data_IF_019112967484
#
_entry.id   IF_019112967484
#
_cell.length_a   1.000
_cell.length_b   1.000
_cell.length_c   1.000
_cell.angle_alpha   90.00
_cell.angle_beta   90.00
_cell.angle_gamma   90.00
#
_symmetry.space_group_name_H-M   'P 1'
#
loop_
_entity.id
_entity.type
_entity.pdbx_description
1 polymer ?
#
# COMPACT_ATOMS: atom_id res chain seq x y z
N UNK A 1 21.67 -38.39 95.46
CA UNK A 1 21.54 -36.59 94.33
C UNK A 1 21.41 -37.71 93.37
N UNK A 2 20.80 -38.01 92.55
CA UNK A 2 20.75 -38.96 91.18
C UNK A 2 19.55 -39.09 90.12
N UNK A 3 18.55 -37.79 90.87
CA UNK A 3 17.05 -38.32 89.76
C UNK A 3 17.04 -37.31 88.98
N UNK A 4 17.70 -35.52 89.26
CA UNK A 4 17.11 -34.65 88.05
C UNK A 4 17.86 -34.10 87.43
N UNK A 5 19.01 -35.25 86.65
CA UNK A 5 19.93 -35.33 85.26
C UNK A 5 19.25 -35.91 83.76
N UNK A 6 18.54 -36.55 84.48
CA UNK A 6 17.84 -38.06 83.29
C UNK A 6 16.43 -36.56 82.09
N UNK A 7 15.64 -36.53 83.46
CA UNK A 7 14.63 -35.54 82.85
C UNK A 7 14.97 -34.80 81.43
N UNK A 8 15.92 -33.51 82.34
CA UNK A 8 15.90 -32.61 81.01
C UNK A 8 16.96 -33.13 79.85
N UNK A 9 17.42 -34.44 79.57
CA UNK A 9 17.78 -34.64 78.23
C UNK A 9 17.09 -35.14 77.38
N UNK A 10 16.37 -36.13 78.01
CA UNK A 10 14.73 -36.60 77.16
C UNK A 10 13.79 -35.18 76.56
N UNK A 11 13.90 -34.85 77.93
CA UNK A 11 12.75 -33.02 77.15
C UNK A 11 13.33 -32.25 76.02
N UNK A 12 14.91 -31.79 76.15
CA UNK A 12 15.54 -31.36 74.83
C UNK A 12 15.76 -32.35 74.06
N UNK A 13 15.64 -33.57 73.51
CA UNK A 13 16.07 -34.42 72.69
C UNK A 13 14.37 -34.04 71.74
N UNK A 14 13.37 -34.46 72.55
CA UNK A 14 11.84 -34.22 72.01
C UNK A 14 11.72 -32.97 70.97
N UNK A 15 12.73 -31.36 72.32
CA UNK A 15 11.95 -30.41 71.43
C UNK A 15 13.40 -30.36 70.50
N UNK A 16 14.06 -30.76 69.81
CA UNK A 16 15.31 -30.29 69.33
C UNK A 16 14.58 -30.98 67.82
N UNK A 17 13.68 -32.16 68.02
CA UNK A 17 13.28 -33.09 67.14
C UNK A 17 11.66 -32.70 67.11
N UNK A 18 11.32 -31.89 67.30
CA UNK A 18 9.66 -31.25 67.40
C UNK A 18 10.42 -29.60 66.54
N UNK A 19 11.11 -28.77 67.07
CA UNK A 19 11.47 -28.10 65.92
C UNK A 19 12.03 -28.40 64.47
N UNK A 20 12.67 -29.33 64.39
CA UNK A 20 13.31 -29.52 63.44
C UNK A 20 12.07 -30.41 62.63
N UNK A 21 10.96 -31.14 63.06
CA UNK A 21 9.91 -31.10 62.44
C UNK A 21 8.83 -30.37 61.93
N UNK A 22 8.98 -29.17 62.95
CA UNK A 22 8.32 -27.80 62.25
C UNK A 22 8.92 -27.18 61.48
N UNK A 23 10.12 -27.11 61.58
CA UNK A 23 10.85 -26.40 60.30
C UNK A 23 10.60 -27.04 59.26
N UNK A 24 10.57 -28.18 58.82
CA UNK A 24 9.90 -28.92 57.75
C UNK A 24 8.64 -29.20 57.21
N UNK A 25 8.20 -29.18 58.37
CA UNK A 25 6.29 -28.36 58.10
C UNK A 25 6.57 -27.19 57.11
N UNK A 26 7.34 -26.00 57.68
CA UNK A 26 7.16 -24.42 57.13
C UNK A 26 7.99 -24.49 55.72
N UNK A 27 9.00 -25.41 55.99
CA UNK A 27 9.46 -25.89 54.50
C UNK A 27 8.61 -26.21 53.29
N UNK A 28 8.05 -27.69 53.82
CA UNK A 28 6.92 -27.62 52.98
C UNK A 28 5.71 -26.99 52.79
N UNK A 29 5.25 -26.20 53.39
CA UNK A 29 4.16 -25.17 53.17
C UNK A 29 4.60 -24.21 52.47
N UNK A 30 5.54 -23.81 52.66
CA UNK A 30 6.38 -22.49 51.84
C UNK A 30 6.82 -23.33 50.08
N UNK A 31 6.92 -24.58 50.42
CA UNK A 31 7.39 -25.12 48.80
C UNK A 31 5.72 -25.67 47.84
N UNK A 32 4.81 -25.81 48.81
CA UNK A 32 3.52 -25.75 48.67
C UNK A 32 2.52 -24.66 48.41
N UNK A 33 3.32 -23.47 48.53
CA UNK A 33 2.79 -22.02 48.11
C UNK A 33 4.00 -21.73 46.75
N UNK A 34 4.76 -22.11 46.67
CA UNK A 34 5.16 -21.97 45.59
C UNK A 34 5.14 -22.46 44.50
N UNK A 35 4.86 -24.05 44.46
CA UNK A 35 4.93 -24.84 43.36
C UNK A 35 3.87 -25.76 43.14
N UNK A 36 2.66 -25.45 44.14
CA UNK A 36 1.52 -26.28 44.28
C UNK A 36 1.43 -27.70 43.97
N UNK A 37 2.20 -28.05 44.39
CA UNK A 37 2.62 -29.77 44.24
C UNK A 37 1.38 -30.65 44.79
N UNK A 38 0.37 -30.33 45.74
CA UNK A 38 -0.87 -31.12 46.25
C UNK A 38 -1.32 -30.93 44.87
N UNK A 39 -1.54 -29.52 44.51
CA UNK A 39 -3.23 -29.19 43.67
C UNK A 39 -2.62 -30.36 42.09
N UNK A 40 -0.99 -30.05 41.60
CA UNK A 40 -0.31 -31.03 40.42
C UNK A 40 -0.94 -32.36 40.74
N UNK A 41 -0.60 -32.75 42.00
CA UNK A 41 -0.51 -34.64 42.35
C UNK A 41 -1.90 -34.92 42.68
N UNK A 42 -2.74 -34.20 43.05
CA UNK A 42 -4.31 -34.37 43.05
C UNK A 42 -4.99 -34.26 41.85
N UNK A 43 -4.53 -33.08 40.74
CA UNK A 43 -5.12 -33.09 39.11
C UNK A 43 -4.54 -34.27 38.91
N UNK A 44 -3.32 -34.89 38.86
CA UNK A 44 -2.45 -35.98 38.21
C UNK A 44 -2.87 -37.18 38.66
N UNK A 45 -3.86 -37.56 40.12
CA UNK A 45 -4.64 -38.78 40.38
C UNK A 45 -6.01 -38.79 40.28
N UNK A 46 -6.26 -37.41 39.93
CA UNK A 46 -7.60 -37.25 39.45
C UNK A 46 -7.92 -37.71 37.78
N UNK A 47 -6.99 -37.33 37.10
CA UNK A 47 -6.96 -37.50 35.66
C UNK A 47 -6.21 -38.94 35.40
N UNK A 48 -5.59 -39.89 36.56
CA UNK A 48 -4.88 -40.68 35.83
C UNK A 48 -6.55 -42.16 36.58
N UNK A 49 -7.08 -41.38 37.73
CA UNK A 49 -8.25 -42.40 38.04
C UNK A 49 -9.78 -41.87 37.02
N UNK A 50 -9.51 -41.04 35.96
CA UNK A 50 -10.42 -40.79 35.03
C UNK A 50 -10.13 -41.42 33.58
N UNK A 51 -8.84 -42.18 33.78
CA UNK A 51 -8.47 -42.82 31.97
C UNK A 51 -9.66 -43.51 31.51
N UNK A 52 -10.70 -44.41 32.25
CA UNK A 52 -11.46 -45.20 31.91
C UNK A 52 -12.80 -44.07 31.80
N UNK A 53 -13.15 -42.70 31.55
CA UNK A 53 -14.50 -42.08 31.54
C UNK A 53 -14.42 -41.94 30.12
N UNK A 54 -15.79 -42.15 29.63
CA UNK A 54 -16.10 -41.96 28.31
C UNK A 54 -16.53 -40.50 28.09
N UNK A 55 -15.38 -39.83 26.94
CA UNK A 55 -15.23 -38.29 26.44
C UNK A 55 -15.97 -37.77 25.48
N UNK A 56 -17.27 -37.82 26.18
CA UNK A 56 -18.85 -37.19 26.63
C UNK A 56 -19.03 -36.20 27.38
N UNK A 57 -19.26 -34.54 26.58
CA UNK A 57 -19.58 -33.58 27.61
C UNK A 57 -18.88 -32.43 27.90
N UNK A 58 -20.11 -31.50 28.09
CA UNK A 58 -20.18 -30.00 27.26
C UNK A 58 -18.51 -29.08 27.54
N UNK A 59 -17.50 -29.74 28.67
CA UNK A 59 -16.50 -29.03 28.67
C UNK A 59 -15.45 -29.48 28.15
N UNK A 60 -15.76 -30.47 27.17
CA UNK A 60 -14.62 -31.03 25.68
C UNK A 60 -15.21 -30.34 24.52
N UNK A 61 -16.65 -30.24 24.06
CA UNK A 61 -17.19 -29.11 23.30
C UNK A 61 -16.40 -27.07 23.45
N UNK A 62 -16.05 -26.94 24.70
CA UNK A 62 -15.61 -25.69 25.18
C UNK A 62 -14.69 -25.42 25.23
N UNK A 63 -13.28 -26.75 25.68
CA UNK A 63 -11.74 -26.86 25.09
C UNK A 63 -11.92 -27.03 23.99
N UNK A 64 -12.32 -27.89 22.86
CA UNK A 64 -12.40 -27.60 21.26
C UNK A 64 -13.26 -26.15 20.91
N UNK A 65 -14.01 -25.85 21.63
CA UNK A 65 -14.11 -24.06 21.12
C UNK A 65 -13.02 -23.39 21.34
N UNK A 66 -12.53 -23.47 22.49
CA UNK A 66 -11.40 -22.51 23.04
C UNK A 66 -10.16 -22.56 22.27
N UNK A 67 -9.80 -24.24 21.82
CA UNK A 67 -8.64 -24.22 21.31
C UNK A 67 -8.68 -23.60 19.57
N UNK A 68 -9.92 -24.03 19.12
CA UNK A 68 -10.61 -23.44 18.15
C UNK A 68 -10.56 -22.13 17.63
N UNK A 69 -10.88 -21.68 18.55
CA UNK A 69 -10.89 -19.93 18.52
C UNK A 69 -9.22 -19.04 18.61
N UNK A 70 -8.30 -19.99 19.42
CA UNK A 70 -6.93 -19.87 19.52
C UNK A 70 -6.38 -19.88 18.01
N UNK A 71 -6.87 -21.00 17.51
CA UNK A 71 -6.10 -21.42 15.81
C UNK A 71 -6.74 -19.67 15.16
N UNK A 72 -8.02 -19.70 14.77
CA UNK A 72 -9.15 -18.87 14.50
C UNK A 72 -8.30 -17.42 14.57
N UNK A 73 -7.95 -16.96 15.54
CA UNK A 73 -7.43 -15.99 16.38
C UNK A 73 -5.61 -16.02 15.15
N UNK A 74 -5.10 -16.88 15.71
CA UNK A 74 -3.66 -17.37 15.33
C UNK A 74 -3.33 -16.95 13.46
N UNK A 75 -4.61 -17.54 12.78
CA UNK A 75 -4.90 -17.74 11.40
C UNK A 75 -5.25 -16.21 11.45
N UNK A 76 -5.93 -15.38 11.89
CA UNK A 76 -6.88 -14.11 11.66
C UNK A 76 -5.04 -13.05 11.72
N UNK A 77 -4.71 -13.63 12.69
CA UNK A 77 -3.21 -12.22 13.19
C UNK A 77 -2.29 -12.91 12.08
N UNK A 78 -2.23 -13.91 11.54
CA UNK A 78 -0.98 -14.01 10.90
C UNK A 78 -1.46 -13.43 8.86
N UNK A 79 -3.08 -13.70 8.51
CA UNK A 79 -3.45 -13.19 7.68
C UNK A 79 -3.23 -11.51 7.63
N UNK A 80 -3.28 -10.95 9.05
CA UNK A 80 -3.49 -9.14 8.84
C UNK A 80 -1.48 -9.03 8.92
N UNK A 81 -0.81 -10.15 9.57
CA UNK A 81 0.53 -9.89 8.78
C UNK A 81 1.30 -10.04 7.80
N UNK A 82 0.33 -11.04 7.43
CA UNK A 82 0.65 -11.54 5.65
C UNK A 82 0.01 -10.08 4.83
N UNK A 83 -1.14 -9.36 5.54
CA UNK A 83 -1.66 -8.03 4.62
C UNK A 83 -0.77 -7.33 4.78
N UNK A 84 -0.01 -6.65 6.00
CA UNK A 84 0.75 -5.88 6.43
C UNK A 84 2.20 -5.73 5.63
N UNK A 85 2.62 -7.31 5.55
CA UNK A 85 3.66 -7.18 4.76
C UNK A 85 3.88 -6.69 3.08
N UNK A 86 2.76 -7.36 2.47
CA UNK A 86 2.20 -6.79 1.37
C UNK A 86 1.73 -5.75 1.19
N UNK A 87 1.12 -4.55 1.93
CA UNK A 87 1.18 -3.68 1.68
C UNK A 87 2.41 -2.45 1.94
N UNK A 88 3.30 -3.24 3.03
CA UNK A 88 4.84 -2.44 2.70
C UNK A 88 5.66 -2.50 1.46
N UNK A 89 5.47 -3.89 0.49
CA UNK A 89 5.95 -3.92 -0.79
C UNK A 89 5.61 -3.00 -1.27
N UNK A 90 4.77 -2.18 -1.53
CA UNK A 90 3.51 -1.15 -2.29
C UNK A 90 4.45 -0.26 -2.24
N UNK A 91 4.94 -0.15 -3.30
CA UNK A 91 6.18 1.26 -3.78
C UNK A 91 5.39 2.51 -4.53
N UNK A 92 4.32 1.92 -5.42
CA UNK A 92 4.12 2.77 -6.20
C UNK A 92 2.60 2.42 -6.82
N UNK A 93 1.49 3.55 -7.30
CA UNK A 93 0.44 3.78 -7.77
C UNK A 93 0.10 2.30 -8.27
N UNK A 94 0.68 1.80 -9.68
CA UNK A 94 0.25 0.64 -10.32
C UNK A 94 0.06 -0.27 -9.27
N UNK A 95 1.54 -0.59 -8.48
CA UNK A 95 1.62 -1.39 -7.59
C UNK A 95 -0.07 -1.72 -6.38
N UNK A 96 -0.13 -0.38 -6.47
CA UNK A 96 -1.79 -0.46 -5.20
C UNK A 96 -2.79 -0.69 -5.75
N UNK A 97 -3.11 -0.22 -7.14
CA UNK A 97 -3.79 -0.95 -8.23
C UNK A 97 -4.23 -2.53 -8.38
N UNK A 98 -2.62 -3.18 -8.43
CA UNK A 98 -2.68 -4.65 -8.92
C UNK A 98 -3.04 -5.30 -7.60
N UNK A 99 -2.76 -4.61 -6.06
CA UNK A 99 -3.60 -4.95 -4.92
C UNK A 99 -4.95 -5.02 -4.67
N UNK A 100 -5.40 -3.55 -5.17
CA UNK A 100 -6.94 -3.38 -4.98
C UNK A 100 -7.59 -4.39 -5.92
N UNK A 101 -6.87 -5.02 -7.11
CA UNK A 101 -7.50 -6.09 -7.95
C UNK A 101 -8.21 -7.17 -7.31
N UNK A 102 -7.70 -7.56 -6.19
CA UNK A 102 -7.73 -8.89 -5.46
C UNK A 102 -8.33 -8.54 -4.21
N UNK A 103 -7.89 -7.48 -3.42
CA UNK A 103 -8.41 -7.13 -2.05
C UNK A 103 -9.41 -6.06 -1.98
N UNK A 104 -9.52 -5.46 -3.02
CA UNK A 104 -10.58 -4.56 -3.23
C UNK A 104 -10.86 -3.12 -2.70
N UNK A 105 -10.10 -3.47 -1.25
CA UNK A 105 -9.33 -1.85 -0.54
C UNK A 105 -8.69 -2.16 0.80
N UNK A 106 -8.05 -0.95 0.89
CA UNK A 106 -7.35 -0.92 2.10
C UNK A 106 -6.97 0.49 2.85
N UNK A 107 -6.65 0.45 4.29
CA UNK A 107 -6.23 1.29 4.46
C UNK A 107 -4.57 1.54 4.97
N UNK A 108 -4.28 2.82 4.34
CA UNK A 108 -2.40 3.22 4.51
C UNK A 108 -2.62 4.21 5.31
N UNK A 109 -1.25 3.75 5.95
CA UNK A 109 -0.67 5.47 6.98
C UNK A 109 -0.81 5.79 5.85
N UNK A 110 -0.82 7.42 6.44
CA UNK A 110 -0.77 8.74 5.65
C UNK A 110 0.72 8.77 5.35
N UNK A 111 1.33 8.63 5.79
CA UNK A 111 2.99 8.79 5.25
C UNK A 111 3.47 7.71 3.65
N UNK A 112 2.93 6.52 4.39
CA UNK A 112 2.85 5.88 3.12
C UNK A 112 2.03 5.81 1.41
N UNK A 113 0.76 6.18 2.21
CA UNK A 113 0.34 6.79 0.60
C UNK A 113 1.06 7.76 0.12
N UNK A 114 1.09 8.80 1.05
CA UNK A 114 1.65 10.01 0.64
C UNK A 114 3.22 9.66 -0.39
N UNK A 115 4.08 8.57 0.02
CA UNK A 115 4.82 7.95 -0.63
C UNK A 115 4.38 7.47 -1.99
N UNK A 116 3.59 6.86 -2.09
CA UNK A 116 2.88 6.35 -3.68
C UNK A 116 2.17 7.57 -4.26
N UNK A 117 1.49 8.41 -3.53
CA UNK A 117 1.08 10.09 -4.12
C UNK A 117 2.81 10.68 -4.94
N UNK A 118 3.82 10.79 -4.56
CA UNK A 118 4.53 11.23 -4.81
C UNK A 118 5.53 10.45 -5.52
N UNK A 119 5.60 9.23 -6.10
CA UNK A 119 5.55 8.30 -7.31
C UNK A 119 5.00 8.61 -8.63
N UNK A 120 4.34 9.49 -8.12
CA UNK A 120 3.66 9.76 -9.80
C UNK A 120 3.88 11.06 -10.58
N UNK A 121 4.11 11.31 -12.07
CA UNK A 121 4.77 12.23 -12.31
C UNK A 121 3.87 13.54 -11.89
N UNK A 122 4.66 14.54 -11.57
CA UNK A 122 4.25 15.88 -12.04
C UNK A 122 2.88 16.27 -12.32
N UNK A 123 2.02 17.00 -11.90
CA UNK A 123 0.44 16.61 -12.09
C UNK A 123 -0.49 15.35 -12.40
N UNK A 124 -0.18 14.56 -12.93
CA UNK A 124 -1.12 13.36 -12.36
C UNK A 124 -1.62 12.80 -11.10
N UNK A 125 -0.39 13.43 -10.13
CA UNK A 125 -0.58 13.53 -8.82
C UNK A 125 -1.96 13.80 -8.33
N UNK A 126 -1.85 15.48 -8.81
CA UNK A 126 -3.91 16.35 -8.90
C UNK A 126 -4.89 15.76 -9.22
N UNK A 127 -4.76 14.74 -10.45
CA UNK A 127 -5.95 13.50 -10.26
C UNK A 127 -6.75 13.08 -9.34
N UNK A 128 -5.62 12.31 -8.37
CA UNK A 128 -6.13 11.91 -7.15
C UNK A 128 -6.33 12.54 -5.78
N UNK A 129 -5.88 14.01 -5.91
CA UNK A 129 -6.13 15.12 -4.77
C UNK A 129 -5.28 16.26 -5.02
N UNK A 130 -5.74 17.29 -5.03
CA UNK A 130 -4.86 18.77 -5.28
C UNK A 130 -3.80 18.52 -4.10
N UNK A 131 -2.36 18.55 -4.79
CA UNK A 131 -1.73 18.85 -3.46
C UNK A 131 -1.40 19.68 -2.43
N UNK A 132 -2.27 20.88 -2.72
CA UNK A 132 -2.72 21.76 -1.79
C UNK A 132 -3.89 21.72 -0.12
N UNK A 133 -4.33 20.75 -1.05
CA UNK A 133 -5.62 19.89 0.09
C UNK A 133 -4.34 19.31 1.23
N UNK A 134 -4.04 18.34 0.28
CA UNK A 134 -2.79 17.51 1.26
C UNK A 134 -1.94 18.19 2.06
N UNK A 135 -1.60 19.35 1.81
CA UNK A 135 -0.57 20.49 2.39
C UNK A 135 -1.13 20.56 3.75
N UNK A 136 -2.72 21.28 3.55
CA UNK A 136 -3.49 21.52 4.98
C UNK A 136 -4.05 20.39 5.92
N UNK A 137 -4.21 19.00 5.29
CA UNK A 137 -4.71 18.27 5.95
C UNK A 137 -3.25 17.77 6.91
N UNK A 138 -2.28 17.73 6.28
CA UNK A 138 -0.45 17.47 6.71
C UNK A 138 -0.22 18.44 7.72
N UNK A 139 -0.53 19.92 7.52
CA UNK A 139 0.21 20.92 8.71
C UNK A 139 -0.56 21.02 9.83
N UNK A 140 -1.51 20.30 9.92
CA UNK A 140 -2.01 21.02 11.03
C UNK A 140 -2.36 19.37 11.70
N UNK A 141 -1.32 18.17 11.62
CA UNK A 141 -1.06 16.80 11.93
C UNK A 141 -2.62 15.94 12.13
N UNK A 142 -3.57 16.05 11.21
CA UNK A 142 -5.29 16.19 10.90
C UNK A 142 -4.94 14.17 10.29
N UNK A 143 -4.17 14.98 9.43
CA UNK A 143 -4.32 13.17 8.29
C UNK A 143 -3.35 12.00 9.19
N UNK A 144 -4.51 10.92 9.36
CA UNK A 144 -3.46 9.84 9.64
C UNK A 144 -3.44 8.70 8.70
N UNK A 145 -5.01 8.28 8.43
CA UNK A 145 -5.37 7.20 7.43
C UNK A 145 -5.80 7.28 6.02
N UNK A 146 -5.49 6.50 4.79
CA UNK A 146 -6.47 7.34 3.69
C UNK A 146 -6.55 5.82 3.61
N UNK A 147 -8.02 5.88 3.41
CA UNK A 147 -8.34 4.43 2.80
C UNK A 147 -9.18 4.78 1.35
N UNK A 148 -8.46 3.50 0.66
CA UNK A 148 -8.44 3.62 -0.62
C UNK A 148 -9.48 2.33 -1.23
N UNK A 149 -10.21 2.53 -2.04
CA UNK A 149 -11.59 1.74 -2.76
C UNK A 149 -11.06 1.45 -4.10
N UNK A 150 -11.32 0.11 -4.47
CA UNK A 150 -11.52 0.07 -5.97
C UNK A 150 -12.64 -0.99 -6.08
N UNK A 151 -13.82 -0.55 -7.00
CA UNK A 151 -14.57 -0.88 -7.22
C UNK A 151 -15.09 -0.89 -8.60
N UNK A 152 -16.57 -1.28 -9.45
CA UNK A 152 -16.75 -1.08 -10.54
C UNK A 152 -16.92 0.42 -10.74
N UNK A 153 -16.91 1.59 -10.13
CA UNK A 153 -17.36 2.74 -10.54
C UNK A 153 -16.25 3.48 -11.18
N UNK A 154 -15.01 2.45 -9.99
CA UNK A 154 -13.53 3.76 -10.19
C UNK A 154 -12.85 3.47 -8.70
N UNK A 155 -12.15 4.35 -8.01
CA UNK A 155 -10.92 4.62 -7.56
C UNK A 155 -10.95 5.79 -6.41
N UNK A 156 -11.66 5.13 -5.22
CA UNK A 156 -12.21 6.17 -4.57
C UNK A 156 -11.14 6.49 -2.79
N UNK A 157 -10.49 7.47 -2.90
CA UNK A 157 -9.83 7.53 -1.84
C UNK A 157 -10.99 8.30 -0.08
N UNK A 158 -10.23 7.84 0.81
CA UNK A 158 -11.07 8.62 2.16
C UNK A 158 -9.97 8.75 2.87
N UNK A 159 -9.70 10.17 3.39
CA UNK A 159 -8.89 10.97 3.86
C UNK A 159 -8.95 10.84 5.23
N UNK A 160 -8.31 10.46 5.91
CA UNK A 160 -9.36 10.10 7.88
C UNK A 160 -7.98 10.69 8.72
N UNK A 161 -8.69 11.44 9.60
CA UNK A 161 -8.38 11.65 10.97
C UNK A 161 -8.13 10.82 12.28
N UNK A 162 -7.25 11.23 13.20
CA UNK A 162 -6.61 9.70 14.21
C UNK A 162 -8.01 9.34 14.75
N UNK A 163 -9.17 9.99 14.65
CA UNK A 163 -10.53 9.47 15.29
C UNK A 163 -11.43 8.94 14.30
N UNK A 164 -10.78 8.58 12.92
CA UNK A 164 -11.82 8.13 11.94
C UNK A 164 -12.45 8.96 11.26
N UNK A 165 -12.81 10.03 11.29
CA UNK A 165 -13.15 11.15 10.84
C UNK A 165 -12.70 11.63 9.33
N UNK A 166 -13.76 11.55 8.07
CA UNK A 166 -13.56 11.80 7.16
C UNK A 166 -12.98 13.60 6.91
N UNK A 167 -11.76 13.43 6.50
CA UNK A 167 -11.13 14.79 6.20
C UNK A 167 -11.56 15.32 4.88
N UNK A 168 -11.67 14.65 3.98
CA UNK A 168 -12.17 14.59 2.47
C UNK A 168 -12.11 13.25 1.92
N UNK A 169 -12.85 13.14 0.49
CA UNK A 169 -12.98 12.25 0.00
C UNK A 169 -12.69 12.51 -1.67
N UNK A 170 -12.63 11.55 -2.77
CA UNK A 170 -12.00 12.04 -3.92
C UNK A 170 -12.46 10.68 -4.58
N UNK A 171 -12.95 10.72 -6.23
CA UNK A 171 -13.77 9.78 -6.45
C UNK A 171 -12.89 9.80 -7.41
N UNK A 172 -11.99 8.75 -8.20
CA UNK A 172 -11.79 9.05 -9.89
C UNK A 172 -13.04 7.88 -10.45
N UNK A 173 -13.02 8.42 -11.42
CA UNK A 173 -14.00 7.64 -12.91
C UNK A 173 -12.77 6.98 -13.39
N UNK A 174 -13.19 5.28 -14.23
CA UNK A 174 -12.53 4.37 -14.72
C UNK A 174 -11.45 5.17 -15.78
N UNK A 175 -12.01 6.70 -16.75
CA UNK A 175 -10.95 7.38 -17.43
C UNK A 175 -9.89 7.60 -17.12
N UNK A 176 -10.15 7.99 -16.08
CA UNK A 176 -8.84 8.85 -15.17
C UNK A 176 -7.69 8.11 -13.90
N UNK A 177 -8.94 6.51 -14.06
CA UNK A 177 -7.84 5.55 -13.53
C UNK A 177 -7.15 5.02 -15.04
N UNK A 178 -7.72 4.51 -15.65
CA UNK A 178 -7.17 4.06 -16.94
C UNK A 178 -5.52 4.72 -17.09
N UNK A 179 -5.56 6.06 -17.47
CA UNK A 179 -5.05 7.38 -17.64
C UNK A 179 -3.81 6.90 -16.76
N UNK A 180 -3.90 7.28 -15.31
CA UNK A 180 -2.89 7.01 -14.36
C UNK A 180 -2.06 5.69 -14.27
N UNK A 181 -3.08 4.75 -14.88
CA UNK A 181 -2.37 2.95 -14.85
C UNK A 181 -1.65 3.12 -15.99
N UNK A 182 -1.75 3.24 -16.98
CA UNK A 182 -1.26 3.57 -18.53
C UNK A 182 0.01 4.11 -19.24
N UNK A 183 0.02 5.63 -17.90
CA UNK A 183 1.19 6.47 -18.34
C UNK A 183 2.65 6.09 -17.74
N UNK A 184 3.32 6.14 -18.99
CA UNK A 184 4.59 5.87 -18.81
C UNK A 184 4.78 4.21 -19.62
N UNK A 185 3.84 3.32 -19.65
CA UNK A 185 3.64 1.97 -20.17
C UNK A 185 3.98 1.98 -21.58
N UNK A 186 4.64 0.50 -21.68
CA UNK A 186 4.97 0.03 -23.38
C UNK A 186 3.18 -0.55 -23.81
N UNK A 187 3.11 -0.71 -24.87
CA UNK A 187 1.50 -0.90 -25.43
C UNK A 187 1.95 -0.99 -26.70
N UNK A 188 1.33 -1.90 -27.35
CA UNK A 188 1.52 -2.52 -29.04
C UNK A 188 0.47 -1.28 -29.65
N UNK A 189 0.85 -0.43 -30.58
CA UNK A 189 0.01 0.66 -30.55
C UNK A 189 0.72 1.25 -32.07
N UNK A 190 -0.21 1.25 -33.28
CA UNK A 190 0.22 2.10 -34.20
C UNK A 190 0.08 3.02 -34.60
N UNK A 191 0.30 4.10 -33.92
CA UNK A 191 0.40 5.81 -33.53
C UNK A 191 -0.22 5.76 -35.60
N UNK A 192 0.44 5.52 -36.74
CA UNK A 192 0.17 5.99 -38.10
C UNK A 192 -1.62 5.90 -38.34
N UNK A 193 -2.01 4.63 -37.69
CA UNK A 193 -3.44 4.16 -38.12
C UNK A 193 -4.80 4.85 -37.20
N UNK A 194 -4.43 4.98 -36.00
CA UNK A 194 -4.97 5.37 -34.92
C UNK A 194 -5.98 6.40 -35.36
N UNK A 195 -7.03 6.65 -35.23
CA UNK A 195 -7.87 8.00 -35.58
C UNK A 195 -7.37 9.06 -34.77
N UNK A 196 -7.08 9.04 -33.33
CA UNK A 196 -7.26 10.01 -32.31
C UNK A 196 -5.70 10.63 -32.26
N UNK A 197 -5.14 9.95 -33.53
CA UNK A 197 -3.20 10.74 -33.66
C UNK A 197 -2.78 10.88 -35.03
N UNK A 198 -4.44 10.67 -35.68
CA UNK A 198 -3.72 11.09 -37.19
C UNK A 198 -3.82 12.85 -37.45
N UNK A 199 -4.15 13.57 -37.03
CA UNK A 199 -3.69 15.16 -37.06
C UNK A 199 -2.57 15.47 -36.53
N UNK A 200 -1.87 14.86 -35.67
CA UNK A 200 -1.12 15.05 -34.90
C UNK A 200 0.48 14.09 -34.45
N UNK A 201 0.79 13.79 -35.62
CA UNK A 201 1.85 12.71 -35.52
C UNK A 201 2.88 13.12 -36.46
N UNK A 202 4.38 13.62 -35.59
CA UNK A 202 5.16 14.20 -35.55
C UNK A 202 6.36 13.10 -35.94
N UNK A 203 7.41 13.30 -37.06
CA UNK A 203 8.55 12.78 -37.26
C UNK A 203 9.35 13.25 -35.87
N UNK A 204 10.61 12.60 -35.31
CA UNK A 204 11.17 12.89 -34.15
C UNK A 204 11.80 14.09 -34.62
N UNK A 205 12.42 14.49 -35.76
CA UNK A 205 12.95 15.61 -36.58
C UNK A 205 12.09 16.81 -36.28
N UNK A 206 10.84 17.03 -36.80
CA UNK A 206 9.57 17.69 -36.74
C UNK A 206 9.44 18.25 -35.21
N UNK A 207 9.54 16.92 -34.20
CA UNK A 207 8.72 17.57 -33.31
C UNK A 207 9.97 18.53 -32.43
N UNK A 208 11.44 18.07 -32.72
CA UNK A 208 12.30 18.59 -32.05
C UNK A 208 12.17 20.49 -32.01
N UNK A 209 11.97 20.36 -33.66
CA UNK A 209 12.13 22.01 -34.10
C UNK A 209 10.52 22.54 -33.58
N UNK A 210 9.57 21.96 -33.08
CA UNK A 210 8.36 22.04 -32.14
C UNK A 210 8.75 22.60 -31.35
N UNK A 211 9.67 21.92 -29.99
CA UNK A 211 10.32 21.97 -29.28
C UNK A 211 11.32 22.78 -29.11
N UNK A 212 11.99 23.00 -29.73
CA UNK A 212 13.02 24.40 -29.74
C UNK A 212 12.18 26.01 -30.02
N UNK A 213 11.14 25.83 -30.29
CA UNK A 213 9.97 26.86 -30.87
C UNK A 213 9.62 27.51 -29.49
N UNK A 214 8.85 26.51 -28.57
CA UNK A 214 8.32 26.95 -27.26
C UNK A 214 9.70 27.34 -26.28
N UNK A 215 8.43 27.89 -24.93
CA UNK A 215 9.32 28.08 -23.84
C UNK A 215 10.22 27.29 -23.47
N UNK A 216 11.13 28.00 -22.60
CA UNK A 216 12.27 26.61 -22.38
C UNK A 216 11.71 25.89 -20.71
N UNK A 217 10.45 26.67 -20.00
CA UNK A 217 10.33 25.94 -19.18
C UNK A 217 9.22 24.77 -19.43
N UNK A 218 8.55 25.20 -20.43
CA UNK A 218 7.73 24.29 -20.99
C UNK A 218 8.19 23.06 -21.51
N UNK A 219 9.19 23.12 -22.55
CA UNK A 219 10.46 22.05 -22.95
C UNK A 219 11.00 21.27 -22.09
N UNK A 220 11.12 21.72 -20.83
CA UNK A 220 12.12 21.48 -19.79
C UNK A 220 11.38 20.50 -19.30
N UNK A 221 10.04 21.00 -19.09
CA UNK A 221 8.69 20.20 -18.44
C UNK A 221 8.39 18.86 -19.13
N UNK A 222 7.94 18.73 -20.81
CA UNK A 222 8.07 18.07 -21.97
C UNK A 222 8.79 16.78 -21.88
N UNK A 223 10.27 17.00 -21.68
CA UNK A 223 11.31 16.25 -21.63
C UNK A 223 11.35 15.78 -20.48
N UNK A 224 11.29 16.41 -18.99
CA UNK A 224 11.56 15.75 -18.09
C UNK A 224 10.13 14.54 -17.95
N UNK A 225 8.77 14.82 -18.53
CA UNK A 225 8.02 13.66 -18.23
C UNK A 225 7.95 12.65 -19.03
N UNK A 226 8.32 12.98 -19.88
CA UNK A 226 9.09 11.09 -21.46
C UNK A 226 10.12 11.23 -21.34
N UNK A 227 10.57 9.91 -20.40
CA UNK A 227 12.04 9.65 -20.45
C UNK A 227 12.28 8.72 -21.63
N UNK A 228 11.19 8.28 -21.62
CA UNK A 228 11.56 6.93 -22.70
C UNK A 228 11.40 7.86 -24.16
N UNK A 229 11.46 9.22 -24.44
CA UNK A 229 11.80 10.13 -25.67
C UNK A 229 13.38 9.83 -25.99
N UNK A 230 14.07 9.76 -24.74
CA UNK A 230 15.55 9.73 -24.74
C UNK A 230 16.09 8.14 -25.49
N UNK A 231 15.60 7.36 -24.57
CA UNK A 231 15.57 5.92 -25.13
C UNK A 231 14.84 5.14 -26.41
N UNK A 232 14.33 5.52 -26.38
CA UNK A 232 13.33 5.58 -28.10
C UNK A 232 14.00 6.19 -29.26
N UNK A 233 14.42 7.27 -29.29
CA UNK A 233 15.60 8.17 -29.78
C UNK A 233 15.87 7.14 -31.12
N UNK A 234 15.62 7.30 -32.03
CA UNK A 234 15.50 6.69 -33.10
C UNK A 234 15.36 7.67 -34.83
N UNK A 235 16.04 7.69 -36.07
CA UNK A 235 15.26 8.08 -37.60
C UNK A 235 13.58 7.55 -37.47
N UNK A 236 13.27 6.37 -37.31
CA UNK A 236 12.16 6.06 -37.47
C UNK A 236 11.10 6.20 -36.27
N UNK A 237 11.37 7.15 -34.96
CA UNK A 237 10.61 7.31 -33.96
C UNK A 237 9.41 8.62 -34.50
N UNK A 238 8.55 7.43 -33.72
CA UNK A 238 7.61 8.91 -34.10
C UNK A 238 7.04 9.74 -32.82
N UNK A 239 5.95 10.97 -32.99
CA UNK A 239 5.67 11.47 -31.54
C UNK A 239 4.05 11.60 -31.89
N UNK A 240 3.48 11.28 -31.74
CA UNK A 240 2.10 11.42 -31.92
C UNK A 240 1.16 11.72 -31.00
N UNK A 241 0.40 13.34 -30.93
CA UNK A 241 -0.39 13.65 -29.84
C UNK A 241 -1.58 13.72 -30.39
N UNK A 242 -2.78 13.11 -28.79
CA UNK A 242 -3.78 12.70 -29.04
C UNK A 242 -4.77 13.96 -29.69
N UNK A 243 -5.51 14.08 -30.49
CA UNK A 243 -6.70 14.67 -30.63
C UNK A 243 -7.58 15.08 -29.48
N UNK A 244 -7.79 13.61 -29.09
CA UNK A 244 -8.87 14.16 -27.03
C UNK A 244 -8.20 14.53 -26.02
N UNK A 245 -8.52 14.89 -25.30
CA UNK A 245 -8.12 14.97 -24.07
C UNK A 245 -9.36 14.68 -22.89
N UNK A 246 -8.55 14.24 -21.92
CA UNK A 246 -9.15 13.06 -21.08
C UNK A 246 -8.34 14.03 -19.88
N UNK A 247 -9.49 14.44 -19.32
CA UNK A 247 -8.92 14.87 -17.48
C UNK A 247 -8.50 16.30 -17.54
N UNK A 248 -8.21 16.85 -18.98
CA UNK A 248 -7.06 17.94 -18.64
C UNK A 248 -5.56 17.38 -19.15
N UNK A 249 -5.60 16.67 -19.96
CA UNK A 249 -3.93 15.38 -20.64
C UNK A 249 -4.18 15.22 -21.60
N UNK A 250 -3.72 15.51 -22.41
CA UNK A 250 -3.32 14.79 -24.05
C UNK A 250 -2.37 13.59 -23.98
N UNK A 251 -3.26 12.69 -24.27
CA UNK A 251 -2.20 11.35 -24.46
C UNK A 251 -1.35 11.87 -25.79
N UNK A 252 0.20 11.03 -25.57
CA UNK A 252 1.21 11.40 -26.19
C UNK A 252 2.07 9.92 -26.19
N UNK A 253 2.07 9.56 -27.60
CA UNK A 253 2.90 8.46 -27.87
C UNK A 253 3.85 8.24 -28.63
N UNK A 254 4.64 8.27 -27.99
CA UNK A 254 6.36 7.81 -28.51
C UNK A 254 6.02 6.68 -29.43
N UNK A 255 6.27 5.80 -30.09
CA UNK A 255 6.30 4.96 -31.14
C UNK A 255 7.63 5.10 -32.04
N UNK A 256 7.93 3.64 -32.68
CA UNK A 256 8.80 3.44 -33.56
C UNK A 256 7.83 2.12 -34.57
N UNK A 257 8.95 2.06 -35.59
CA UNK A 257 8.53 1.10 -36.56
C UNK A 257 7.69 -0.32 -36.22
N UNK A 258 8.38 -0.57 -34.78
CA UNK A 258 7.89 -2.10 -34.29
C UNK A 258 6.29 -2.51 -33.50
N UNK A 259 5.66 -1.43 -34.06
CA UNK A 259 4.34 -1.54 -33.49
C UNK A 259 4.37 -1.14 -31.91
N UNK A 260 5.75 -0.33 -31.24
CA UNK A 260 5.52 -0.34 -29.42
C UNK A 260 5.44 1.00 -29.44
N UNK A 261 4.86 1.16 -28.74
CA UNK A 261 4.44 2.53 -28.31
C UNK A 261 4.61 2.61 -26.71
N UNK A 262 5.30 3.73 -25.96
CA UNK A 262 5.10 3.99 -24.53
C UNK A 262 4.15 5.55 -24.63
N UNK A 263 3.25 5.61 -23.85
CA UNK A 263 2.06 6.62 -23.72
C UNK A 263 2.36 7.21 -22.45
N UNK A 264 2.19 8.01 -22.64
CA UNK A 264 2.05 9.52 -21.71
C UNK A 264 0.82 10.15 -21.52
N UNK A 265 0.75 10.53 -20.29
CA UNK A 265 -0.48 12.10 -20.30
C UNK A 265 0.28 13.01 -20.01
N UNK A 266 0.18 13.85 -20.81
CA UNK A 266 0.86 15.44 -20.89
C UNK A 266 -0.48 16.44 -20.47
N UNK A 267 -0.48 17.67 -19.62
CA UNK A 267 -1.50 18.26 -19.59
C UNK A 267 -1.62 19.17 -20.75
N UNK A 268 -2.77 19.66 -20.90
CA UNK A 268 -3.13 20.41 -22.01
C UNK A 268 -2.30 21.48 -21.93
N UNK A 269 -2.17 22.69 -20.82
CA UNK A 269 -1.75 23.82 -20.85
C UNK A 269 -0.02 23.59 -21.32
N UNK A 270 0.33 22.65 -21.50
CA UNK A 270 1.75 22.32 -22.41
C UNK A 270 2.17 21.81 -23.48
N UNK A 271 0.81 21.19 -23.70
CA UNK A 271 0.52 21.26 -25.40
C UNK A 271 0.00 21.86 -26.43
N UNK A 272 -1.07 22.68 -25.34
CA UNK A 272 -1.22 23.87 -26.28
C UNK A 272 -0.25 25.04 -27.16
N UNK A 273 0.57 25.19 -26.28
CA UNK A 273 1.62 25.91 -26.31
C UNK A 273 2.21 25.18 -27.77
N UNK A 274 2.21 23.89 -27.77
CA UNK A 274 2.96 23.26 -28.92
C UNK A 274 2.14 23.36 -29.96
N UNK A 275 0.83 23.12 -29.81
CA UNK A 275 -0.12 23.24 -31.02
C UNK A 275 -0.43 24.81 -31.47
N UNK A 276 -0.46 25.41 -31.07
CA UNK A 276 -0.48 26.67 -31.23
C UNK A 276 0.90 27.14 -32.02
N UNK A 277 2.07 26.77 -32.02
CA UNK A 277 3.28 27.17 -32.83
C UNK A 277 3.18 26.24 -34.06
N UNK A 278 2.74 24.63 -34.07
CA UNK A 278 2.41 24.24 -35.20
C UNK A 278 1.04 24.26 -36.35
N UNK A 279 -0.08 24.96 -35.77
CA UNK A 279 -0.84 26.32 -36.16
C UNK A 279 -0.43 26.78 -37.14
N UNK A 280 0.62 27.64 -36.01
CA UNK A 280 1.35 28.97 -37.32
C UNK A 280 2.11 28.46 -37.86
N UNK A 281 3.02 27.36 -38.16
CA UNK A 281 3.87 26.66 -39.08
C UNK A 281 3.41 26.37 -40.48
N UNK A 282 1.81 25.53 -39.97
CA UNK A 282 1.34 24.55 -41.18
C UNK A 282 0.00 26.17 -42.12
N UNK A 283 -0.06 27.01 -41.15
CA UNK A 283 -1.00 28.21 -42.07
C UNK A 283 0.31 28.78 -43.00
N UNK A 284 1.35 28.99 -42.42
CA UNK A 284 2.24 29.88 -43.67
C UNK A 284 3.04 28.86 -44.10
N UNK A 285 2.85 27.90 -44.48
CA UNK A 285 3.13 26.68 -45.23
C UNK A 285 2.40 26.69 -46.89
N UNK A 286 0.87 26.62 -46.24
CA UNK A 286 -0.28 26.71 -47.13
C UNK A 286 0.03 27.85 -47.92
N UNK A 287 -0.11 29.09 -46.68
CA UNK A 287 -0.40 30.73 -47.51
C UNK A 287 0.70 30.75 -49.07
N UNK A 288 2.12 30.12 -48.16
CA UNK A 288 2.96 30.51 -49.63
C UNK A 288 3.14 29.35 -50.62
N UNK A 289 2.05 28.42 -50.67
CA UNK A 289 2.07 27.31 -51.54
C UNK A 289 0.94 27.90 -52.88
N UNK A 290 -0.06 28.80 -52.05
CA UNK A 290 -1.28 29.52 -52.74
C UNK A 290 -0.78 30.30 -53.15
N UNK A 291 0.32 31.35 -52.73
CA UNK A 291 0.57 32.57 -53.47
C UNK A 291 1.45 32.31 -54.94
N UNK A 292 2.24 31.24 -54.84
CA UNK A 292 3.13 30.66 -55.82
C UNK A 292 2.12 29.88 -57.40
N UNK A 293 0.96 30.02 -56.86
CA UNK A 293 -0.27 29.48 -58.19
C UNK A 293 -0.75 30.80 -59.11
#
# INVERSE_FOLDING_TARGET
>A
MQGQSRNNILKKWNQRNFLLFFLLLVVFFIAELSFNFIEMGLGRYLVWQNEGRERTGRSWVDAKNITAAGSRLEDYSQKLRQQEQKLNEIQTFHQLLQFLQTSHQVSLPANHYLHIYNSLPLKLNSVLIPPDSLIFYRSDGMLENVYVELNNNGFRNVFLDRNNQILAENTLDRNALDMLSRNGTSQILDVSNEERFQARTFSLVRFQQLLDEISFETKNSFLSAMPALVELASPTTRVAISNEITNNFHEVAIANDNLRAVVYYIPADWINELIEVFEEQDFEQTHDEESLL
#
